data_IF_165486920332
#
_entry.id   IF_165486920332
#
_cell.length_a   1.000
_cell.length_b   1.000
_cell.length_c   1.000
_cell.angle_alpha   90.00
_cell.angle_beta   90.00
_cell.angle_gamma   90.00
#
_symmetry.space_group_name_H-M   'P 1'
#
loop_
_entity.id
_entity.type
_entity.pdbx_description
1 polymer ?
#
# COMPACT_ATOMS: atom_id res chain seq x y z
N UNK A 1 -12.01 23.77 -14.94
CA UNK A 1 -12.55 21.88 -15.44
C UNK A 1 -11.14 21.29 -15.96
N UNK A 2 -10.66 22.23 -16.86
CA UNK A 2 -10.09 21.53 -17.80
C UNK A 2 -8.42 21.17 -17.41
N UNK A 3 -7.95 22.01 -16.06
CA UNK A 3 -6.35 21.73 -15.72
C UNK A 3 -6.46 20.28 -14.78
N UNK A 4 -7.72 20.37 -14.18
CA UNK A 4 -8.10 18.87 -13.15
C UNK A 4 -7.56 17.97 -13.87
N UNK A 5 -8.21 17.67 -15.31
CA UNK A 5 -8.51 16.05 -16.01
C UNK A 5 -6.80 16.19 -16.41
N UNK A 6 -5.51 17.18 -16.97
CA UNK A 6 -4.82 17.38 -17.00
C UNK A 6 -3.59 16.58 -15.67
N UNK A 7 -3.83 16.98 -14.49
CA UNK A 7 -3.27 16.66 -13.13
C UNK A 7 -3.70 15.10 -12.84
N UNK A 8 -4.78 14.80 -12.97
CA UNK A 8 -5.63 13.42 -13.07
C UNK A 8 -4.73 12.53 -13.92
N UNK A 9 -4.40 12.38 -15.12
CA UNK A 9 -3.66 11.79 -16.50
C UNK A 9 -2.32 11.93 -16.18
N UNK A 10 -1.68 12.85 -16.01
CA UNK A 10 -0.34 13.14 -15.01
C UNK A 10 0.49 12.31 -14.22
N UNK A 11 -0.64 12.33 -13.41
CA UNK A 11 -0.65 11.73 -11.52
C UNK A 11 -0.51 10.30 -11.88
N UNK A 12 -1.81 9.95 -13.10
CA UNK A 12 -1.89 8.04 -13.17
C UNK A 12 -0.82 7.66 -13.91
N UNK A 13 -0.30 8.75 -15.09
CA UNK A 13 0.97 8.99 -15.94
C UNK A 13 2.48 8.47 -14.80
N UNK A 14 2.36 9.38 -14.33
CA UNK A 14 3.84 9.09 -13.04
C UNK A 14 3.63 8.31 -12.21
N UNK A 15 2.11 7.74 -11.56
CA UNK A 15 1.79 6.61 -11.11
C UNK A 15 2.14 5.38 -11.50
N UNK A 16 2.05 4.88 -13.06
CA UNK A 16 2.36 4.01 -14.00
C UNK A 16 3.71 3.94 -14.20
N UNK A 17 4.31 5.33 -14.14
CA UNK A 17 5.78 4.77 -14.43
C UNK A 17 6.36 5.02 -13.56
N UNK A 18 5.92 4.94 -12.00
CA UNK A 18 6.71 4.51 -11.05
C UNK A 18 6.77 3.52 -10.47
N UNK A 19 5.29 2.49 -11.14
CA UNK A 19 5.08 1.29 -10.81
C UNK A 19 5.59 0.21 -11.79
N UNK A 20 6.85 0.82 -12.47
CA UNK A 20 7.45 0.13 -13.13
C UNK A 20 8.06 -1.13 -12.59
N UNK A 21 8.37 -2.20 -13.12
CA UNK A 21 9.12 -3.03 -11.68
C UNK A 21 10.49 -2.46 -12.20
N UNK A 22 10.86 -2.52 -10.53
CA UNK A 22 12.63 -2.33 -10.63
C UNK A 22 12.95 -3.87 -10.56
N UNK A 23 13.73 -4.03 -11.65
CA UNK A 23 14.68 -4.61 -12.35
C UNK A 23 15.21 -5.50 -11.41
N UNK A 24 14.88 -6.54 -10.76
CA UNK A 24 15.78 -7.54 -9.77
C UNK A 24 16.90 -8.21 -10.56
N UNK A 25 17.90 -7.36 -9.75
CA UNK A 25 19.09 -7.74 -10.25
C UNK A 25 19.63 -8.89 -9.55
N UNK A 26 18.95 -10.13 -9.74
CA UNK A 26 19.52 -11.30 -8.89
C UNK A 26 20.59 -12.06 -9.14
N UNK A 27 21.58 -11.55 -8.97
CA UNK A 27 23.30 -12.80 -9.34
C UNK A 27 23.24 -13.87 -9.54
N UNK A 28 23.49 -14.16 -10.90
CA UNK A 28 24.10 -15.39 -11.22
C UNK A 28 23.99 -16.48 -10.23
N UNK A 29 23.48 -17.34 -10.39
CA UNK A 29 24.07 -18.52 -9.87
C UNK A 29 24.07 -19.55 -10.91
N UNK A 30 24.70 -20.10 -11.54
CA UNK A 30 25.34 -21.24 -12.51
C UNK A 30 25.19 -22.45 -11.60
N UNK A 31 24.14 -23.28 -12.65
CA UNK A 31 24.63 -24.76 -12.57
C UNK A 31 23.38 -25.77 -13.03
N UNK A 32 24.14 -26.61 -14.10
CA UNK A 32 22.85 -27.37 -14.85
C UNK A 32 22.67 -28.33 -14.08
N UNK A 33 21.57 -29.02 -14.02
CA UNK A 33 20.93 -30.11 -13.47
C UNK A 33 19.78 -30.58 -14.35
N UNK A 34 20.12 -31.98 -14.67
CA UNK A 34 18.39 -32.26 -15.37
C UNK A 34 17.87 -33.12 -14.50
N UNK A 35 16.67 -32.93 -14.86
CA UNK A 35 15.50 -34.38 -14.39
C UNK A 35 14.88 -34.39 -13.65
N UNK A 36 13.36 -33.86 -13.00
CA UNK A 36 12.55 -34.61 -12.46
C UNK A 36 12.43 -35.08 -11.17
N UNK A 37 11.95 -34.48 -10.36
CA UNK A 37 10.54 -35.66 -9.56
C UNK A 37 9.17 -35.16 -9.71
N UNK A 38 8.33 -36.00 -9.48
CA UNK A 38 6.39 -36.00 -8.79
C UNK A 38 6.06 -35.50 -8.05
N UNK A 39 5.01 -34.82 -7.93
CA UNK A 39 4.85 -34.06 -6.59
C UNK A 39 4.63 -34.64 -4.98
N UNK A 40 4.90 -34.17 -4.31
CA UNK A 40 4.49 -34.52 -2.51
C UNK A 40 3.92 -33.60 -1.96
N UNK A 41 3.43 -32.93 -1.06
CA UNK A 41 1.99 -32.28 -1.02
C UNK A 41 2.59 -30.68 -0.61
N UNK A 42 2.33 -29.65 -0.70
CA UNK A 42 2.03 -28.44 -0.47
C UNK A 42 3.04 -27.98 1.32
N UNK A 43 3.69 -28.11 1.27
CA UNK A 43 4.06 -27.35 2.57
C UNK A 43 3.79 -26.02 1.90
N UNK A 44 2.52 -25.64 2.60
CA UNK A 44 2.30 -24.33 2.93
C UNK A 44 3.71 -23.64 3.95
N UNK A 45 4.73 -23.02 3.17
CA UNK A 45 5.60 -22.07 3.91
C UNK A 45 4.80 -20.96 4.31
N UNK A 46 4.63 -21.34 6.24
CA UNK A 46 4.33 -20.17 6.63
C UNK A 46 5.40 -19.87 7.05
N UNK A 47 5.48 -18.77 5.74
CA UNK A 47 6.32 -17.83 6.38
C UNK A 47 5.90 -17.16 7.46
N UNK A 48 6.81 -17.52 8.73
CA UNK A 48 6.49 -16.55 9.99
C UNK A 48 7.41 -15.33 9.27
N UNK A 49 6.94 -14.32 8.88
CA UNK A 49 6.83 -13.16 8.97
C UNK A 49 6.20 -12.72 9.81
N UNK A 50 6.82 -11.66 10.48
CA UNK A 50 6.70 -11.26 11.62
C UNK A 50 5.37 -10.23 11.63
N UNK A 51 4.86 -10.18 10.20
CA UNK A 51 3.37 -9.77 9.45
C UNK A 51 3.01 -8.40 9.79
N UNK A 52 4.08 -7.20 10.31
CA UNK A 52 4.29 -6.43 10.69
C UNK A 52 4.60 -5.49 9.16
N UNK A 53 3.94 -4.59 8.44
CA UNK A 53 4.13 -3.54 7.56
C UNK A 53 3.91 -2.24 8.00
N UNK A 54 4.55 -1.14 7.28
CA UNK A 54 4.05 0.29 7.45
C UNK A 54 2.88 0.54 6.68
N UNK A 55 1.92 1.52 7.79
CA UNK A 55 0.98 1.68 7.04
C UNK A 55 0.67 2.87 7.41
N UNK A 56 0.01 3.72 6.90
CA UNK A 56 -0.43 5.18 7.01
C UNK A 56 -2.00 5.03 7.11
N UNK A 57 -2.33 5.26 8.76
CA UNK A 57 -4.14 5.45 9.72
C UNK A 57 -3.98 7.19 9.25
N UNK A 58 -5.38 6.99 8.40
CA UNK A 58 -6.04 8.40 8.79
C UNK A 58 -7.10 8.20 9.21
N UNK A 59 -7.70 9.26 10.41
CA UNK A 59 -8.71 9.32 10.95
C UNK A 59 -9.29 11.00 10.50
N UNK A 60 -10.63 10.50 10.02
CA UNK A 60 -11.36 11.58 10.16
C UNK A 60 -12.46 12.11 10.78
N UNK A 61 -13.08 13.11 10.95
CA UNK A 61 -13.73 13.58 12.17
C UNK A 61 -15.51 13.46 11.52
N UNK A 62 -15.45 14.23 10.13
CA UNK A 62 -16.70 14.06 9.60
C UNK A 62 -16.45 14.15 7.83
N UNK A 63 -17.13 12.74 7.44
CA UNK A 63 -17.48 11.39 8.48
C UNK A 63 -16.61 11.08 9.48
N UNK A 64 -17.14 10.48 10.20
CA UNK A 64 -16.30 9.67 11.46
C UNK A 64 -15.75 8.17 10.62
N UNK A 65 -14.67 8.09 9.98
CA UNK A 65 -13.76 7.01 9.22
C UNK A 65 -12.17 6.72 9.87
N UNK A 66 -11.97 5.71 10.15
CA UNK A 66 -10.35 5.37 9.92
C UNK A 66 -10.08 4.39 8.66
N UNK A 67 -8.93 4.79 8.19
CA UNK A 67 -8.66 4.14 7.38
C UNK A 67 -6.87 4.38 7.34
N UNK A 68 -6.94 2.45 6.56
CA UNK A 68 -5.36 1.81 6.50
C UNK A 68 -5.17 1.97 5.71
N UNK A 69 -3.86 2.54 4.57
CA UNK A 69 -3.25 2.42 3.48
C UNK A 69 -1.82 1.65 3.53
N UNK A 70 -1.68 0.72 2.49
CA UNK A 70 -0.44 -0.51 3.29
C UNK A 70 -0.49 -1.87 2.27
N UNK A 71 0.29 -2.51 2.30
CA UNK A 71 1.27 -2.41 3.24
C UNK A 71 2.28 -1.76 2.95
N UNK A 72 3.43 -0.97 3.50
CA UNK A 72 4.51 -0.59 3.10
C UNK A 72 5.69 -1.44 3.36
N UNK A 73 6.96 -1.10 2.39
CA UNK A 73 7.90 -1.60 2.63
C UNK A 73 9.02 -1.03 4.17
N UNK A 74 8.53 0.66 4.09
CA UNK A 74 8.67 1.50 4.75
C UNK A 74 8.38 2.50 5.31
N UNK A 75 8.75 3.42 6.60
CA UNK A 75 7.97 4.43 7.07
C UNK A 75 7.88 5.46 6.14
N UNK A 76 9.03 5.74 5.63
CA UNK A 76 9.65 6.59 3.93
C UNK A 76 8.82 6.63 3.05
N UNK A 77 8.55 5.41 2.68
CA UNK A 77 7.60 4.90 1.55
C UNK A 77 6.09 5.58 2.02
N UNK A 78 5.34 5.03 3.40
CA UNK A 78 4.47 5.39 3.95
C UNK A 78 4.04 7.22 3.55
N UNK A 79 5.01 7.83 4.29
CA UNK A 79 5.22 9.40 3.88
C UNK A 79 5.30 9.87 2.32
N UNK A 80 5.56 9.09 1.49
CA UNK A 80 5.50 9.40 0.07
C UNK A 80 4.44 9.14 -0.24
N UNK A 81 3.87 8.62 -0.14
CA UNK A 81 2.26 7.69 -0.77
C UNK A 81 0.78 8.53 0.02
N UNK A 82 1.47 9.21 1.84
CA UNK A 82 0.31 9.56 2.16
C UNK A 82 -0.37 11.18 1.54
N UNK A 83 0.56 11.69 1.17
CA UNK A 83 -0.25 12.97 0.45
C UNK A 83 -1.32 12.87 -0.70
N UNK A 84 -1.20 11.33 -1.63
CA UNK A 84 -2.26 11.44 -2.37
C UNK A 84 -3.78 10.67 -1.13
N UNK A 85 -3.63 10.24 -0.53
CA UNK A 85 -4.33 9.44 -0.06
C UNK A 85 -5.67 10.97 0.98
N UNK A 86 -4.58 11.96 1.43
CA UNK A 86 -4.60 13.07 2.38
C UNK A 86 -5.63 14.37 1.08
N UNK A 87 -4.78 14.39 -0.26
CA UNK A 87 -5.22 15.07 -1.01
C UNK A 87 -7.34 14.77 -1.61
N UNK A 88 -7.22 13.22 -1.54
CA UNK A 88 -8.05 12.74 -1.89
C UNK A 88 -10.16 12.98 -1.12
N UNK A 89 -9.13 12.93 0.15
CA UNK A 89 -9.65 12.95 1.20
C UNK A 89 -10.62 14.38 1.18
N UNK A 90 -9.67 15.09 1.32
CA UNK A 90 -10.21 16.80 1.32
C UNK A 90 -10.70 16.83 0.21
N UNK A 91 -10.53 16.83 -0.89
CA UNK A 91 -11.36 16.78 -2.01
C UNK A 91 -12.77 16.03 -2.16
N UNK A 92 -12.91 15.19 -1.02
CA UNK A 92 -14.13 14.51 -0.57
C UNK A 92 -14.93 15.92 0.29
N UNK A 93 -13.94 16.24 1.08
CA UNK A 93 -15.08 16.94 1.81
C UNK A 93 -14.85 16.71 3.67
N UNK A 94 -14.15 15.51 3.34
CA UNK A 94 -13.48 14.94 4.92
C UNK A 94 -13.06 16.63 5.60
N UNK A 95 -13.06 16.07 6.74
CA UNK A 95 -12.72 17.44 8.07
C UNK A 95 -11.94 16.68 9.44
N UNK A 96 -11.79 17.53 10.04
CA UNK A 96 -10.63 16.83 11.28
C UNK A 96 -9.88 15.52 10.63
N UNK A 97 -9.06 15.94 9.51
CA UNK A 97 -7.99 14.63 9.18
C UNK A 97 -6.92 14.69 10.10
N UNK A 98 -6.17 13.76 10.51
CA UNK A 98 -5.20 12.85 11.29
C UNK A 98 -4.83 12.01 10.33
N UNK A 99 -3.31 11.87 10.29
CA UNK A 99 -2.38 10.76 9.65
C UNK A 99 -1.60 10.75 10.92
N UNK A 100 -1.70 9.23 10.50
CA UNK A 100 -0.14 8.63 11.50
C UNK A 100 0.07 7.25 10.50
N UNK A 101 1.76 7.62 10.91
CA UNK A 101 2.63 6.26 10.01
C UNK A 101 3.33 5.55 11.81
N UNK A 102 2.27 3.75 10.91
CA UNK A 102 2.69 3.29 12.19
C UNK A 102 3.01 1.63 11.70
N UNK A 103 3.63 0.95 11.59
CA UNK A 103 4.01 -1.01 11.74
C UNK A 103 2.69 -1.20 12.73
N UNK A 104 1.73 -2.13 11.91
CA UNK A 104 0.82 -2.86 12.20
C UNK A 104 0.02 -3.77 11.70
N UNK A 105 -0.84 -4.40 11.78
CA UNK A 105 -1.63 -5.31 11.13
C UNK A 105 -2.98 -5.55 11.45
N UNK A 106 -3.51 -4.03 10.41
CA UNK A 106 -5.15 -4.09 10.54
C UNK A 106 -5.28 -5.41 10.12
N UNK A 107 -6.73 -5.75 10.67
CA UNK A 107 -7.88 -6.49 10.22
C UNK A 107 -8.70 -5.89 9.16
N UNK A 108 -9.03 -4.88 9.90
CA UNK A 108 -10.04 -4.04 8.64
C UNK A 108 -9.63 -2.48 8.32
N UNK A 109 -9.28 -2.59 7.08
CA UNK A 109 -8.62 -1.55 6.22
C UNK A 109 -9.46 -0.27 6.13
N UNK A 110 -10.81 -0.08 6.37
CA UNK A 110 -11.80 0.81 6.49
C UNK A 110 -12.43 0.65 7.70
N UNK A 111 -12.94 1.45 8.96
CA UNK A 111 -13.84 1.59 10.06
C UNK A 111 -13.89 2.78 9.92
N UNK A 112 -16.07 2.08 9.72
CA UNK A 112 -16.65 3.41 10.33
C UNK A 112 -17.49 3.58 11.14
N UNK A 113 -17.11 4.65 11.63
CA UNK A 113 -18.31 4.88 13.62
C UNK A 113 -19.66 5.06 12.96
N UNK A 114 -20.23 4.19 12.85
CA UNK A 114 -21.70 4.54 12.17
C UNK A 114 -22.22 5.01 13.52
N UNK A 115 -21.86 6.14 14.47
CA UNK A 115 -22.53 7.20 15.27
C UNK A 115 -24.11 7.32 15.11
N UNK A 116 -24.72 6.09 15.88
CA UNK A 116 -26.25 6.27 15.62
C UNK A 116 -26.84 7.46 15.82
#
# INVERSE_FOLDING_TARGET
MLGVFFFFVFFALIVLLLQLPKRQTTTATSSLNVALPTPAPEEFSESTDNGMAWWVKIVTETPHCTYFFGPFDSSSEAKQNQSGYLEDLEQEGAQGIEVAILQDRPETLTIYDEQE
#
